data_IF_410039089129
#
_entry.id   IF_410039089129
#
_cell.length_a   1.000
_cell.length_b   1.000
_cell.length_c   1.000
_cell.angle_alpha   90.00
_cell.angle_beta   90.00
_cell.angle_gamma   90.00
#
_symmetry.space_group_name_H-M   'P 1'
#
loop_
_entity.id
_entity.type
_entity.pdbx_description
1 polymer ?
#
# COMPACT_ATOMS: atom_id res chain seq x y z
N UNK A 1 28.28 9.60 10.52
CA UNK A 1 28.34 8.12 10.33
C UNK A 1 27.57 7.75 9.19
N UNK A 2 27.88 7.31 8.41
CA UNK A 2 27.25 6.66 7.50
C UNK A 2 27.36 4.98 7.61
N UNK A 3 25.77 4.63 8.15
CA UNK A 3 25.31 3.46 8.35
C UNK A 3 24.43 2.66 6.87
N UNK A 4 25.09 1.55 6.97
CA UNK A 4 24.08 0.51 5.98
C UNK A 4 23.74 -0.73 6.48
N UNK A 5 22.59 -1.35 6.43
CA UNK A 5 22.08 -2.38 6.94
C UNK A 5 21.64 -3.46 5.55
N UNK A 6 22.85 -4.41 5.61
CA UNK A 6 22.58 -5.43 4.32
C UNK A 6 21.69 -6.65 4.67
N UNK A 7 20.61 -6.92 3.99
CA UNK A 7 19.98 -7.87 4.02
C UNK A 7 19.97 -9.13 3.19
N UNK A 8 19.48 -10.13 3.42
CA UNK A 8 19.33 -11.19 2.22
C UNK A 8 17.89 -12.05 2.78
N UNK A 9 16.97 -11.90 1.93
CA UNK A 9 15.82 -12.23 2.07
C UNK A 9 15.19 -12.85 1.05
N UNK A 10 14.54 -13.99 1.57
CA UNK A 10 13.40 -14.98 0.29
C UNK A 10 12.64 -13.97 0.48
N UNK A 11 11.62 -13.93 -1.01
CA UNK A 11 10.69 -12.74 -1.03
C UNK A 11 9.47 -13.61 -0.62
N UNK A 12 8.60 -12.95 0.11
CA UNK A 12 7.18 -13.52 0.07
C UNK A 12 6.56 -13.34 -0.76
N UNK A 13 6.30 -12.75 -1.42
CA UNK A 13 5.14 -12.17 -2.68
C UNK A 13 5.91 -12.00 -4.09
N UNK A 14 7.29 -12.82 -4.54
CA UNK A 14 7.41 -12.49 -5.61
C UNK A 14 7.89 -13.63 -6.09
N UNK A 15 7.15 -14.80 -7.12
CA UNK A 15 8.15 -15.71 -7.60
C UNK A 15 8.24 -15.51 -9.02
N UNK A 16 8.51 -16.49 -9.45
CA UNK A 16 9.64 -16.82 -10.97
C UNK A 16 8.93 -17.89 -11.39
N UNK A 17 8.73 -18.32 -13.04
CA UNK A 17 8.45 -19.56 -13.79
C UNK A 17 9.75 -19.71 -14.38
N UNK A 18 10.23 -20.94 -14.74
CA UNK A 18 10.91 -21.15 -15.70
C UNK A 18 10.49 -20.65 -17.75
N UNK A 19 9.01 -20.48 -17.28
CA UNK A 19 8.89 -19.91 -18.66
C UNK A 19 9.14 -18.21 -18.58
N UNK A 20 9.87 -17.37 -17.69
CA UNK A 20 10.26 -16.14 -17.60
C UNK A 20 8.42 -15.35 -17.47
N UNK A 21 8.50 -15.84 -16.77
CA UNK A 21 6.92 -15.07 -16.12
C UNK A 21 7.76 -14.58 -14.61
N UNK A 22 6.72 -13.97 -14.14
CA UNK A 22 6.95 -13.36 -12.72
C UNK A 22 5.50 -13.37 -12.20
N UNK A 23 5.12 -13.47 -11.15
CA UNK A 23 4.27 -13.71 -10.52
C UNK A 23 4.12 -13.56 -8.65
N UNK A 24 3.36 -12.50 -8.54
CA UNK A 24 2.80 -11.54 -7.22
C UNK A 24 1.85 -12.75 -6.83
N UNK A 25 2.11 -12.96 -4.95
CA UNK A 25 1.11 -13.29 -4.56
C UNK A 25 0.97 -12.46 -2.63
N UNK A 26 0.01 -11.95 -2.83
CA UNK A 26 -0.09 -10.89 -1.59
C UNK A 26 -0.02 -11.63 -0.78
N UNK A 27 -0.48 -12.31 -0.09
CA UNK A 27 -0.46 -13.07 0.88
C UNK A 27 1.02 -13.55 1.50
N UNK A 28 1.61 -13.85 0.37
CA UNK A 28 2.93 -14.81 0.18
C UNK A 28 2.85 -16.05 0.06
N UNK A 29 3.63 -16.84 -0.34
CA UNK A 29 4.02 -18.02 -0.37
C UNK A 29 5.14 -18.58 -0.16
N UNK A 30 4.85 -19.82 0.90
CA UNK A 30 5.76 -21.06 1.37
C UNK A 30 6.60 -21.41 0.12
N UNK A 31 7.96 -21.24 -0.30
CA UNK A 31 8.82 -22.04 -0.96
C UNK A 31 8.31 -23.49 -1.17
N UNK A 32 8.07 -24.32 -0.26
CA UNK A 32 7.86 -25.54 -0.54
C UNK A 32 6.35 -25.81 -1.03
N UNK A 33 5.30 -24.70 -1.34
CA UNK A 33 4.27 -24.58 -2.12
C UNK A 33 4.68 -24.49 -3.45
N UNK A 34 5.36 -22.96 -3.71
CA UNK A 34 6.04 -22.80 -4.71
C UNK A 34 6.46 -23.82 -5.78
N UNK A 35 6.88 -24.26 -5.18
CA UNK A 35 7.45 -26.08 -5.75
C UNK A 35 6.60 -26.44 -6.61
N UNK A 36 5.73 -26.53 -5.47
CA UNK A 36 4.17 -27.72 -6.49
C UNK A 36 3.74 -27.01 -7.48
N UNK A 37 3.48 -25.96 -8.00
CA UNK A 37 3.24 -24.95 -8.84
C UNK A 37 4.17 -24.76 -9.58
N UNK A 38 5.15 -25.46 -9.95
CA UNK A 38 6.39 -25.15 -11.28
C UNK A 38 6.94 -23.53 -10.68
N UNK A 39 6.89 -22.81 -9.75
CA UNK A 39 7.52 -21.37 -9.22
C UNK A 39 8.50 -21.50 -8.63
N UNK A 40 9.64 -20.72 -8.67
CA UNK A 40 10.43 -20.51 -8.70
C UNK A 40 10.50 -19.24 -7.62
N UNK A 41 11.22 -19.34 -6.19
CA UNK A 41 11.06 -18.72 -5.30
C UNK A 41 12.15 -17.60 -5.31
N UNK A 42 11.95 -16.32 -5.62
CA UNK A 42 12.98 -14.97 -5.67
C UNK A 42 13.66 -14.78 -3.64
N UNK A 43 15.03 -14.55 -4.54
CA UNK A 43 15.93 -13.78 -3.01
C UNK A 43 15.94 -12.95 -3.42
N UNK A 44 15.66 -11.81 -2.56
CA UNK A 44 16.16 -10.41 -2.62
C UNK A 44 17.47 -9.92 -1.59
N UNK A 45 18.53 -9.32 -2.24
CA UNK A 45 19.73 -8.56 -1.76
C UNK A 45 19.11 -7.54 -1.93
N UNK A 46 19.48 -6.64 -0.43
CA UNK A 46 19.22 -5.24 -0.45
C UNK A 46 20.07 -4.58 0.55
N UNK A 47 20.52 -3.52 0.31
CA UNK A 47 21.64 -2.86 1.07
C UNK A 47 20.74 -1.34 1.52
N UNK A 48 20.75 -0.73 2.04
CA UNK A 48 19.64 0.09 2.78
C UNK A 48 20.40 1.39 3.81
N UNK A 49 19.92 2.26 3.66
CA UNK A 49 19.92 3.46 4.70
C UNK A 49 18.97 3.79 5.86
N UNK A 50 19.19 2.98 6.86
CA UNK A 50 18.13 3.08 7.80
C UNK A 50 17.21 4.38 8.17
N UNK A 51 16.09 4.36 8.20
CA UNK A 51 15.47 5.46 8.60
C UNK A 51 15.08 6.01 7.24
N UNK A 52 15.62 6.18 6.25
CA UNK A 52 15.32 6.81 4.65
C UNK A 52 14.70 5.02 3.46
N UNK A 53 14.27 5.69 3.30
CA UNK A 53 13.62 5.18 1.93
C UNK A 53 15.17 4.87 0.74
N UNK A 54 16.00 4.90 1.11
CA UNK A 54 17.22 4.77 0.00
C UNK A 54 17.90 3.42 0.37
N UNK A 55 18.12 2.79 -0.94
CA UNK A 55 18.28 1.43 -0.95
C UNK A 55 19.06 0.94 -2.16
N UNK A 56 19.71 -0.13 -2.39
CA UNK A 56 19.67 -0.79 -3.31
C UNK A 56 19.68 -1.94 -3.40
N UNK A 57 18.58 -2.88 -4.29
CA UNK A 57 18.05 -3.92 -4.93
C UNK A 57 18.10 -4.69 -5.50
N UNK A 58 18.54 -6.13 -5.33
CA UNK A 58 18.60 -7.13 -7.25
C UNK A 58 17.94 -8.53 -6.26
N UNK A 59 17.49 -8.88 -7.21
CA UNK A 59 16.98 -10.38 -7.35
C UNK A 59 17.48 -11.49 -7.80
N UNK A 60 17.49 -12.76 -7.58
CA UNK A 60 18.31 -13.74 -7.85
C UNK A 60 17.18 -15.10 -7.58
N UNK A 61 17.06 -15.79 -8.83
CA UNK A 61 16.25 -17.14 -7.77
C UNK A 61 16.98 -18.16 -7.22
N UNK A 62 16.20 -18.81 -6.31
CA UNK A 62 16.52 -19.53 -5.26
C UNK A 62 17.39 -20.69 -5.83
N UNK A 63 18.50 -20.83 -5.36
CA UNK A 63 19.65 -22.24 -5.87
C UNK A 63 20.44 -20.73 -6.81
N UNK A 64 20.53 -19.69 -7.02
CA UNK A 64 21.24 -18.96 -8.06
C UNK A 64 22.53 -19.05 -7.30
N UNK A 65 23.79 -19.20 -7.41
CA UNK A 65 25.21 -18.55 -7.00
C UNK A 65 25.07 -16.96 -7.26
N UNK A 66 25.15 -16.27 -5.68
CA UNK A 66 25.39 -15.38 -5.67
C UNK A 66 26.41 -14.61 -5.23
N UNK A 67 26.65 -13.73 -5.63
CA UNK A 67 28.26 -12.94 -6.13
C UNK A 67 27.84 -11.64 -5.05
N UNK A 68 28.37 -11.70 -3.61
CA UNK A 68 27.85 -10.74 -2.38
C UNK A 68 29.02 -9.24 -3.14
N UNK A 69 30.21 -9.58 -3.12
CA UNK A 69 31.30 -9.05 -3.54
C UNK A 69 30.65 -8.34 -4.76
N UNK A 70 30.25 -8.79 -5.95
CA UNK A 70 29.30 -7.89 -6.72
C UNK A 70 28.65 -6.76 -6.70
N UNK A 71 27.94 -7.80 -5.90
CA UNK A 71 26.72 -6.37 -5.16
C UNK A 71 27.21 -5.89 -4.25
N UNK A 72 27.94 -5.66 -3.69
CA UNK A 72 28.04 -4.52 -2.76
C UNK A 72 29.07 -3.48 -3.30
N UNK A 73 29.96 -4.18 -4.35
CA UNK A 73 30.93 -2.90 -5.05
C UNK A 73 29.45 -2.42 -6.47
N UNK A 74 28.68 -2.67 -6.89
CA UNK A 74 27.48 -2.28 -7.66
C UNK A 74 27.28 -1.50 -7.12
N UNK A 75 26.48 -1.64 -5.39
CA UNK A 75 25.39 -1.08 -5.01
C UNK A 75 26.31 0.21 -4.23
N UNK A 76 27.70 0.03 -4.18
CA UNK A 76 28.48 1.45 -3.40
C UNK A 76 28.94 2.35 -4.78
N UNK A 77 29.27 1.85 -5.68
CA UNK A 77 30.05 2.36 -6.82
C UNK A 77 28.73 2.89 -7.91
N UNK A 78 27.82 2.78 -8.22
CA UNK A 78 26.53 2.82 -9.15
C UNK A 78 25.58 3.57 -8.10
N UNK A 79 24.96 3.19 -7.05
CA UNK A 79 23.82 3.95 -6.75
C UNK A 79 24.65 5.56 -5.60
N UNK A 80 24.14 6.34 -6.41
CA UNK A 80 24.62 7.79 -5.79
C UNK A 80 24.38 8.28 -4.52
N UNK A 81 22.56 7.59 -4.32
CA UNK A 81 22.25 7.83 -2.91
C UNK A 81 22.39 7.31 -1.65
N UNK A 82 23.61 6.23 -2.04
CA UNK A 82 24.25 5.28 -0.84
C UNK A 82 25.54 5.89 -0.25
N UNK A 83 26.10 6.86 -1.16
CA UNK A 83 27.28 7.57 -0.96
C UNK A 83 28.56 6.60 -0.42
N UNK A 84 28.28 5.21 -1.32
CA UNK A 84 29.39 4.70 -1.47
C UNK A 84 29.67 3.19 -0.20
N UNK A 85 31.03 3.47 0.37
CA UNK A 85 31.28 2.62 1.49
C UNK A 85 30.63 3.57 2.94
N UNK A 86 29.96 2.33 3.47
CA UNK A 86 29.51 3.43 5.03
C UNK A 86 30.53 2.88 5.81
N UNK A 87 30.55 3.79 6.99
CA UNK A 87 30.96 3.57 8.04
C UNK A 87 31.18 2.07 8.72
N UNK A 88 30.02 2.09 8.89
CA UNK A 88 29.28 0.70 9.74
C UNK A 88 28.36 -0.16 8.79
N UNK A 89 28.40 -1.70 8.51
CA UNK A 89 27.52 -2.36 7.77
C UNK A 89 26.85 -3.22 8.84
N UNK A 90 25.79 -2.86 9.36
CA UNK A 90 24.75 -3.71 9.76
C UNK A 90 24.48 -5.47 9.35
N UNK A 91 24.52 -6.48 9.91
CA UNK A 91 24.22 -7.33 8.77
C UNK A 91 23.03 -8.58 9.95
N UNK A 92 22.49 -9.38 9.44
CA UNK A 92 22.16 -10.54 10.39
C UNK A 92 23.18 -11.54 10.53
N UNK A 93 23.40 -11.64 12.20
CA UNK A 93 24.36 -12.66 13.09
C UNK A 93 24.70 -13.92 12.11
N UNK A 94 23.22 -14.81 11.71
CA UNK A 94 23.07 -16.20 10.58
C UNK A 94 23.88 -15.73 9.55
N UNK A 95 23.64 -14.44 8.98
CA UNK A 95 24.37 -14.21 7.33
C UNK A 95 25.50 -13.97 7.68
N UNK A 96 25.88 -13.08 8.65
CA UNK A 96 27.56 -12.86 9.31
C UNK A 96 28.35 -14.47 9.22
N UNK A 97 27.61 -15.24 9.74
CA UNK A 97 28.02 -16.63 10.13
C UNK A 97 28.57 -17.78 8.90
N UNK A 98 27.50 -17.44 7.51
CA UNK A 98 27.91 -18.11 6.42
C UNK A 98 28.47 -17.36 5.28
N UNK A 99 28.48 -16.38 5.30
CA UNK A 99 29.45 -15.36 4.60
C UNK A 99 30.49 -14.39 5.00
N UNK A 100 31.62 -14.97 3.94
CA UNK A 100 33.30 -14.93 4.35
C UNK A 100 33.11 -12.96 4.26
N UNK A 101 32.31 -12.33 4.74
CA UNK A 101 32.20 -11.11 4.53
C UNK A 101 33.64 -10.44 4.63
N UNK A 102 34.36 -10.69 5.86
CA UNK A 102 35.64 -10.10 5.90
C UNK A 102 36.61 -9.74 4.83
N UNK A 103 36.74 -11.23 4.28
CA UNK A 103 37.58 -11.41 2.83
C UNK A 103 36.85 -11.13 1.95
N UNK A 104 35.88 -11.12 1.50
CA UNK A 104 35.03 -10.37 0.14
C UNK A 104 35.63 -8.59 0.52
N UNK A 105 35.68 -8.26 2.21
CA UNK A 105 35.48 -6.61 2.08
C UNK A 105 36.98 -6.20 1.61
N UNK A 106 37.87 -7.13 2.24
CA UNK A 106 39.54 -7.21 2.16
C UNK A 106 39.51 -6.42 0.06
N UNK A 107 38.95 -7.08 -0.48
CA UNK A 107 39.08 -6.73 -2.17
C UNK A 107 37.88 -5.40 -2.32
N UNK A 108 36.78 -5.07 -1.96
CA UNK A 108 36.43 -4.24 -2.29
C UNK A 108 36.73 -2.63 -1.57
N UNK A 109 37.20 -3.07 -0.10
CA UNK A 109 37.83 -1.90 0.56
C UNK A 109 39.15 -2.10 0.97
N UNK A 110 40.35 -2.02 0.55
CA UNK A 110 41.34 -2.21 0.49
C UNK A 110 41.76 -1.14 1.28
N UNK A 111 41.15 -0.58 1.75
CA UNK A 111 41.72 1.41 2.49
C UNK A 111 41.32 1.23 3.13
N UNK A 112 40.46 -0.02 3.96
CA UNK A 112 39.72 0.10 5.15
C UNK A 112 38.75 1.02 5.04
N UNK A 113 37.99 1.72 5.19
CA UNK A 113 36.92 2.71 4.91
C UNK A 113 35.60 2.17 6.02
N UNK A 114 35.32 1.01 5.57
CA UNK A 114 34.75 0.24 6.66
C UNK A 114 35.03 0.40 8.23
N UNK A 115 34.85 0.81 8.72
CA UNK A 115 35.21 0.33 10.14
C UNK A 115 35.09 -0.95 11.15
N UNK A 116 33.41 -0.82 10.64
CA UNK A 116 32.89 -1.87 12.42
C UNK A 116 31.80 -2.53 11.08
N UNK A 117 31.55 -4.02 11.50
CA UNK A 117 30.69 -4.35 10.96
C UNK A 117 29.92 -5.10 12.36
N UNK A 118 28.58 -4.48 12.28
CA UNK A 118 27.42 -4.75 13.37
C UNK A 118 26.39 -5.93 13.26
N UNK A 119 26.28 -6.88 14.24
CA UNK A 119 24.86 -7.54 13.97
C UNK A 119 24.01 -7.00 14.73
N UNK A 120 23.10 -6.29 14.53
CA UNK A 120 21.86 -5.56 15.65
C UNK A 120 20.55 -6.32 15.48
N UNK A 121 19.69 -6.92 16.43
CA UNK A 121 18.55 -7.12 16.58
C UNK A 121 17.56 -6.12 16.83
N UNK A 122 17.77 -4.83 17.12
CA UNK A 122 17.10 -3.46 17.13
C UNK A 122 16.13 -3.01 15.75
N UNK A 123 15.04 -2.80 16.46
CA UNK A 123 14.03 -2.48 15.60
C UNK A 123 14.02 -1.85 13.96
N UNK A 124 14.62 -1.20 13.67
CA UNK A 124 15.11 -0.83 12.71
C UNK A 124 15.84 -1.42 11.96
N UNK A 125 16.87 -2.99 12.13
CA UNK A 125 16.81 -3.66 11.40
C UNK A 125 15.70 -4.08 10.81
N UNK A 126 15.16 -4.85 11.63
CA UNK A 126 13.93 -6.07 11.53
C UNK A 126 12.81 -4.58 10.36
N UNK A 127 12.48 -3.81 10.55
CA UNK A 127 12.09 -2.94 9.78
C UNK A 127 12.57 -2.76 8.53
N UNK A 128 13.97 -2.88 8.39
CA UNK A 128 14.25 -3.12 6.65
C UNK A 128 14.25 -4.14 5.98
N UNK A 129 14.21 -5.31 7.17
CA UNK A 129 14.26 -6.72 5.99
C UNK A 129 12.34 -6.83 5.59
N UNK A 130 11.79 -5.96 6.64
CA UNK A 130 9.98 -5.53 5.84
C UNK A 130 9.96 -4.90 4.77
N UNK A 131 10.76 -3.84 4.55
CA UNK A 131 10.60 -3.11 3.70
C UNK A 131 11.22 -3.65 2.16
N UNK A 132 12.16 -4.65 2.33
CA UNK A 132 12.77 -5.43 1.39
C UNK A 132 12.14 -6.64 0.75
N UNK A 133 10.82 -6.51 1.75
CA UNK A 133 9.24 -7.14 0.77
C UNK A 133 8.68 -6.05 0.36
N UNK A 134 8.16 -5.30 0.87
CA UNK A 134 6.85 -3.97 0.71
C UNK A 134 7.42 -3.39 -0.48
N UNK A 135 8.82 -3.20 -0.95
CA UNK A 135 8.91 -2.44 -1.64
C UNK A 135 9.03 -3.02 -3.66
N UNK A 136 8.74 -4.33 -3.23
CA UNK A 136 8.32 -4.88 -4.61
C UNK A 136 6.89 -4.83 -5.03
N UNK A 137 6.18 -4.71 -3.55
CA UNK A 137 4.81 -5.36 -3.74
C UNK A 137 4.17 -4.06 -4.77
N UNK A 138 4.28 -2.54 -4.50
CA UNK A 138 3.93 -1.36 -4.77
C UNK A 138 4.11 -0.98 -6.46
N UNK A 139 4.88 -1.48 -6.93
CA UNK A 139 5.11 -1.08 -8.33
C UNK A 139 4.46 -2.36 -9.52
N UNK A 140 3.92 -3.48 -9.36
CA UNK A 140 3.72 -4.03 -10.30
C UNK A 140 2.20 -4.04 -10.55
N UNK A 141 1.52 -3.12 -10.71
CA UNK A 141 -0.14 -2.63 -10.76
C UNK A 141 0.55 -1.52 -11.93
N UNK A 142 1.58 -1.18 -12.41
CA UNK A 142 1.87 -0.07 -13.09
C UNK A 142 2.52 -0.97 -14.51
N UNK A 143 3.17 -2.67 -14.14
CA UNK A 143 4.20 -3.19 -15.20
C UNK A 143 3.61 -4.24 -16.23
N UNK A 144 3.57 -3.48 -17.29
CA UNK A 144 3.21 -4.00 -18.55
C UNK A 144 4.77 -4.07 -18.99
N UNK A 145 5.17 -5.92 -19.33
CA UNK A 145 6.35 -6.27 -20.19
C UNK A 145 6.03 -6.76 -21.71
N UNK A 146 6.25 -5.00 -22.34
CA UNK A 146 6.10 -4.60 -23.75
C UNK A 146 6.80 -6.10 -24.60
N UNK A 147 7.59 -6.93 -24.09
CA UNK A 147 8.36 -7.86 -24.51
C UNK A 147 8.70 -9.40 -23.74
N UNK A 148 8.34 -10.15 -23.77
CA UNK A 148 9.25 -11.40 -23.37
C UNK A 148 10.70 -11.12 -22.84
N UNK A 149 10.95 -11.73 -21.71
CA UNK A 149 12.24 -11.59 -21.46
C UNK A 149 13.24 -12.49 -22.07
N UNK A 150 14.49 -12.69 -22.43
CA UNK A 150 15.60 -13.47 -22.54
C UNK A 150 15.91 -14.71 -21.86
N UNK A 151 16.29 -14.33 -20.54
CA UNK A 151 16.14 -15.14 -19.71
C UNK A 151 15.62 -14.78 -18.33
N UNK A 152 15.29 -15.84 -17.49
CA UNK A 152 14.69 -15.19 -15.97
C UNK A 152 15.77 -14.23 -15.09
N UNK A 153 16.76 -14.73 -15.40
CA UNK A 153 17.98 -13.58 -15.21
C UNK A 153 17.53 -12.39 -15.63
N UNK A 154 17.09 -12.34 -16.62
CA UNK A 154 16.86 -10.89 -17.55
C UNK A 154 15.69 -10.17 -16.68
N UNK A 155 14.49 -11.29 -16.73
CA UNK A 155 13.34 -11.19 -16.21
C UNK A 155 13.72 -9.98 -14.30
N UNK A 156 14.26 -11.11 -14.04
CA UNK A 156 14.66 -10.13 -12.32
C UNK A 156 15.64 -8.90 -12.12
N UNK A 157 16.10 -8.77 -13.52
CA UNK A 157 17.19 -7.74 -13.96
C UNK A 157 16.60 -6.32 -14.23
N UNK A 158 15.22 -6.96 -15.00
CA UNK A 158 14.42 -5.72 -15.61
C UNK A 158 13.61 -5.53 -13.74
N UNK A 159 13.17 -6.22 -13.08
CA UNK A 159 12.60 -5.93 -11.83
C UNK A 159 13.28 -4.85 -11.24
N UNK A 160 14.50 -5.33 -10.88
CA UNK A 160 15.39 -4.57 -9.93
C UNK A 160 15.88 -3.14 -10.40
N UNK A 161 15.59 -3.28 -11.94
CA UNK A 161 16.22 -1.84 -12.30
C UNK A 161 14.65 -0.74 -12.39
N UNK A 162 13.54 -1.53 -12.38
CA UNK A 162 12.02 -0.97 -11.99
C UNK A 162 12.61 -0.37 -10.51
N UNK A 163 12.50 -1.52 -9.49
CA UNK A 163 12.52 -0.65 -8.16
C UNK A 163 13.68 0.08 -8.09
N UNK A 164 14.35 0.41 -8.87
CA UNK A 164 16.15 1.18 -8.32
C UNK A 164 15.49 2.42 -9.36
N UNK A 165 14.79 2.84 -10.35
CA UNK A 165 14.63 4.20 -11.08
C UNK A 165 13.18 4.80 -10.47
N UNK A 166 12.71 4.08 -9.75
CA UNK A 166 11.45 4.87 -9.03
C UNK A 166 11.93 5.25 -7.51
N UNK A 167 12.84 4.90 -6.86
CA UNK A 167 13.62 5.23 -5.78
C UNK A 167 14.14 7.19 -6.21
N UNK A 168 14.55 6.74 -7.36
CA UNK A 168 15.08 8.38 -7.51
C UNK A 168 13.88 9.13 -7.39
N UNK A 169 12.45 8.76 -8.45
CA UNK A 169 11.12 9.56 -8.42
C UNK A 169 10.91 10.02 -6.78
N UNK A 170 10.82 9.20 -5.71
CA UNK A 170 10.36 8.98 -4.40
C UNK A 170 11.35 10.15 -3.53
N UNK A 171 12.68 10.41 -4.06
CA UNK A 171 13.44 11.53 -2.65
C UNK A 171 12.79 12.70 -3.54
N UNK A 172 12.97 12.80 -4.78
CA UNK A 172 12.44 13.81 -5.17
C UNK A 172 10.97 14.43 -5.30
N UNK A 173 9.96 13.54 -4.89
CA UNK A 173 8.88 13.77 -4.60
C UNK A 173 7.65 13.43 -3.34
N UNK A 174 8.37 13.33 -2.45
CA UNK A 174 7.27 13.19 -1.20
C UNK A 174 7.52 13.97 -0.34
N UNK A 175 6.27 14.75 0.35
CA UNK A 175 5.69 15.09 1.29
C UNK A 175 6.65 14.79 2.80
N UNK A 176 7.77 15.39 2.96
CA UNK A 176 8.09 14.58 3.88
C UNK A 176 8.04 15.18 5.61
N UNK A 177 7.64 14.42 6.50
CA UNK A 177 8.04 14.63 8.01
C UNK A 177 9.27 15.03 8.16
N UNK A 178 9.30 16.54 8.93
CA UNK A 178 10.16 17.31 8.80
C UNK A 178 11.78 16.61 9.69
N UNK A 179 11.44 15.27 10.46
CA UNK A 179 12.72 14.78 10.91
C UNK A 179 13.30 14.28 10.08
N UNK A 180 12.33 13.45 8.60
CA UNK A 180 13.00 12.69 8.07
C UNK A 180 13.84 13.73 6.60
N UNK A 181 13.26 15.04 6.67
CA UNK A 181 13.95 15.81 5.87
C UNK A 181 15.42 16.30 6.56
N UNK A 182 15.23 16.57 7.70
CA UNK A 182 16.61 16.96 7.99
C UNK A 182 17.77 15.64 8.24
N UNK A 183 17.22 14.08 8.11
CA UNK A 183 18.11 12.75 7.87
C UNK A 183 18.55 12.55 6.33
N UNK A 184 17.58 12.88 5.54
CA UNK A 184 17.59 13.03 4.39
C UNK A 184 18.68 14.09 3.80
N UNK A 185 18.89 15.07 4.28
CA UNK A 185 19.59 16.25 4.48
C UNK A 185 21.15 16.24 4.79
N UNK A 186 20.90 15.71 5.98
CA UNK A 186 22.61 15.10 6.68
C UNK A 186 23.29 13.98 6.04
N UNK A 187 22.07 13.15 5.36
CA UNK A 187 23.03 12.17 4.84
C UNK A 187 23.58 12.49 3.10
N UNK A 188 22.59 13.29 2.63
CA UNK A 188 22.87 13.80 1.10
C UNK A 188 24.34 14.86 1.53
N UNK A 189 24.23 15.72 2.60
CA UNK A 189 25.80 16.53 2.96
C UNK A 189 27.27 15.73 2.94
N UNK A 190 27.04 14.07 3.09
CA UNK A 190 28.17 12.72 3.18
C UNK A 190 28.75 13.22 1.89
N UNK A 191 30.33 12.98 1.87
CA UNK A 191 30.67 13.00 0.73
C UNK A 191 31.02 11.83 0.55
N UNK A 192 31.05 11.46 -0.77
CA UNK A 192 30.92 9.62 -1.45
C UNK A 192 32.61 9.04 -1.48
N UNK A 193 31.74 8.31 -0.56
CA UNK A 193 33.25 7.14 -0.58
C UNK A 193 33.44 6.27 -1.43
N UNK A 194 33.91 5.91 -2.47
CA UNK A 194 33.49 5.03 -3.90
C UNK A 194 34.78 3.85 -3.57
N UNK A 195 34.26 2.68 -3.97
CA UNK A 195 34.92 1.60 -4.01
C UNK A 195 36.39 1.37 -5.07
N UNK A 196 37.67 1.24 -4.43
CA UNK A 196 39.02 1.80 -4.62
C UNK A 196 39.14 0.63 -6.42
N UNK A 197 38.58 -0.70 -6.69
CA UNK A 197 38.94 -1.70 -6.98
C UNK A 197 37.80 -2.05 -8.02
N UNK A 198 37.73 -1.70 -9.49
CA UNK A 198 36.77 -2.74 -10.41
C UNK A 198 37.33 -3.92 -10.26
N UNK A 199 35.65 -4.72 -9.73
CA UNK A 199 35.88 -5.76 -9.29
C UNK A 199 35.69 -6.78 -11.21
N UNK A 200 35.93 -7.78 -11.23
CA UNK A 200 35.58 -8.59 -12.88
C UNK A 200 34.47 -9.73 -11.73
N UNK A 201 33.69 -10.37 -12.57
CA UNK A 201 32.60 -11.39 -12.28
C UNK A 201 33.31 -12.41 -11.64
N UNK A 202 33.39 -12.08 -10.51
CA UNK A 202 34.40 -13.31 -9.59
C UNK A 202 33.59 -14.53 -9.33
N UNK A 203 33.96 -15.70 -9.61
CA UNK A 203 33.37 -17.42 -9.12
C UNK A 203 33.57 -17.49 -7.80
N UNK A 204 34.41 -16.96 -7.22
CA UNK A 204 35.18 -17.40 -6.00
C UNK A 204 34.31 -17.24 -4.47
N UNK A 205 33.35 -16.32 -4.49
CA UNK A 205 32.81 -16.10 -3.41
C UNK A 205 31.09 -16.37 -4.01
N UNK A 206 30.82 -17.33 -4.19
CA UNK A 206 29.08 -17.58 -4.37
C UNK A 206 28.73 -18.49 -3.00
N UNK A 207 27.70 -17.15 -2.80
CA UNK A 207 26.75 -17.75 -1.86
C UNK A 207 25.80 -18.95 -2.65
N UNK A 208 25.71 -20.50 -1.76
CA UNK A 208 24.60 -20.83 -1.80
C UNK A 208 23.54 -20.63 -1.23
N UNK A 209 22.13 -20.45 -1.70
CA UNK A 209 21.07 -20.21 -0.55
C UNK A 209 19.97 -20.83 -0.24
N UNK A 210 20.29 -22.25 -0.02
CA UNK A 210 19.64 -23.38 0.46
C UNK A 210 19.26 -22.70 2.08
N UNK A 211 20.68 -22.09 2.38
CA UNK A 211 20.38 -21.23 4.01
C UNK A 211 19.50 -20.57 4.59
N UNK A 212 19.07 -19.37 3.55
CA UNK A 212 18.38 -18.51 3.45
C UNK A 212 17.01 -19.51 4.04
N UNK A 213 16.06 -20.49 3.35
CA UNK A 213 15.14 -21.49 4.01
C UNK A 213 14.46 -21.58 5.58
N UNK A 214 15.96 -21.24 6.21
CA UNK A 214 15.78 -21.63 7.57
C UNK A 214 15.19 -20.16 8.49
N UNK A 215 15.85 -18.99 7.98
CA UNK A 215 15.26 -17.49 8.02
C UNK A 215 13.99 -17.12 7.64
N UNK A 216 13.76 -17.91 6.48
CA UNK A 216 12.28 -18.12 5.84
C UNK A 216 10.73 -18.19 7.03
N UNK A 217 10.83 -18.01 8.07
CA UNK A 217 10.00 -18.50 9.10
C UNK A 217 8.51 -18.31 8.37
N UNK A 218 7.92 -19.48 8.10
CA UNK A 218 6.56 -19.94 8.21
C UNK A 218 5.45 -18.23 8.07
N UNK A 219 5.27 -18.05 7.15
CA UNK A 219 3.78 -18.04 6.99
C UNK A 219 3.42 -18.58 7.33
N UNK A 220 2.36 -18.51 8.47
CA UNK A 220 1.85 -19.52 9.02
C UNK A 220 0.94 -20.53 8.32
N UNK A 221 1.33 -21.65 8.63
CA UNK A 221 0.81 -22.80 7.69
C UNK A 221 -0.60 -22.86 7.84
N UNK A 222 -1.69 -22.31 7.33
CA UNK A 222 -2.81 -22.11 7.08
C UNK A 222 -3.37 -23.58 7.92
N UNK A 223 -4.45 -23.53 9.34
CA UNK A 223 -4.97 -24.75 9.48
C UNK A 223 -5.05 -26.13 8.82
N UNK A 224 -4.53 -27.24 8.65
CA UNK A 224 -4.59 -28.07 8.18
C UNK A 224 -6.11 -28.53 7.65
N UNK A 225 -5.90 -28.17 6.10
CA UNK A 225 -7.40 -27.56 4.72
C UNK A 225 -6.59 -27.57 3.39
N UNK A 226 -6.84 -28.75 3.38
CA UNK A 226 -6.44 -28.21 1.42
C UNK A 226 -6.47 -26.99 0.29
N UNK A 227 -4.97 -27.10 0.56
CA UNK A 227 -4.73 -25.50 -0.31
C UNK A 227 -4.81 -26.03 -1.74
N UNK A 228 -5.53 -25.05 -2.48
CA UNK A 228 -5.61 -25.81 -3.93
C UNK A 228 -5.27 -23.78 -4.74
N UNK A 229 -3.88 -24.31 -5.79
CA UNK A 229 -3.69 -23.20 -6.78
C UNK A 229 -4.38 -22.96 -7.93
N UNK A 230 -4.67 -21.90 -8.53
CA UNK A 230 -4.97 -21.70 -9.62
C UNK A 230 -4.19 -20.49 -10.25
N UNK A 231 -3.88 -20.33 -11.53
CA UNK A 231 -3.46 -19.49 -12.32
C UNK A 231 -4.67 -18.47 -13.42
N UNK A 232 -4.32 -17.34 -12.96
CA UNK A 232 -5.60 -16.32 -13.59
C UNK A 232 -4.84 -15.78 -14.91
N UNK A 233 -5.21 -15.74 -16.02
CA UNK A 233 -4.75 -15.14 -17.71
C UNK A 233 -5.64 -14.08 -17.75
N UNK A 234 -5.37 -13.09 -17.92
CA UNK A 234 -6.29 -12.27 -18.71
C UNK A 234 -4.99 -11.93 -20.17
N UNK A 235 -5.49 -11.24 -20.90
CA UNK A 235 -4.49 -10.72 -21.97
C UNK A 235 -3.43 -10.73 -22.35
N UNK A 236 -2.56 -9.92 -20.99
CA UNK A 236 -1.32 -9.37 -20.37
C UNK A 236 -0.78 -9.83 -19.87
N UNK A 237 -1.71 -10.89 -18.62
CA UNK A 237 -0.47 -10.98 -17.11
C UNK A 237 -1.28 -12.79 -17.10
N UNK A 238 -0.57 -13.44 -16.24
CA UNK A 238 -0.66 -14.34 -15.43
C UNK A 238 -0.67 -14.13 -14.23
N UNK A 239 -1.49 -14.62 -13.49
CA UNK A 239 -1.66 -14.52 -11.70
C UNK A 239 -1.66 -16.08 -11.06
N UNK A 240 -0.94 -15.88 -9.92
CA UNK A 240 -0.97 -17.09 -9.52
C UNK A 240 -1.84 -17.24 -7.88
N UNK A 241 -2.70 -17.92 -7.31
CA UNK A 241 -3.55 -17.65 -6.49
C UNK A 241 -3.61 -18.51 -5.17
N UNK A 242 -3.96 -18.67 -4.19
CA UNK A 242 -4.19 -19.67 -3.57
C UNK A 242 -5.88 -19.71 -2.76
N UNK A 243 -5.92 -20.86 -2.78
CA UNK A 243 -7.50 -21.05 -2.27
C UNK A 243 -7.60 -21.82 -1.10
N UNK A 244 -7.80 -21.56 0.33
CA UNK A 244 -7.92 -22.66 1.06
C UNK A 244 -8.99 -23.08 1.32
N UNK A 245 -9.36 -24.37 1.14
CA UNK A 245 -10.64 -25.16 1.44
C UNK A 245 -10.76 -25.36 3.18
N UNK A 246 -11.71 -24.89 3.27
CA UNK A 246 -11.98 -25.49 5.02
C UNK A 246 -12.51 -26.97 4.34
N UNK A 247 -12.51 -27.99 5.05
CA UNK A 247 -13.15 -29.29 4.98
C UNK A 247 -14.82 -29.11 5.27
N UNK A 248 -15.26 -29.32 3.87
CA UNK A 248 -16.97 -29.29 4.05
C UNK A 248 -16.82 -30.98 3.62
N UNK A 249 -17.66 -32.04 3.62
CA UNK A 249 -18.17 -33.37 3.05
C UNK A 249 -18.79 -33.44 2.13
N UNK A 250 -17.74 -32.79 0.84
CA UNK A 250 -18.42 -33.53 -0.46
C UNK A 250 -17.92 -33.82 -1.57
N UNK A 251 -17.90 -35.02 -2.45
CA UNK A 251 -17.15 -35.31 -3.49
C UNK A 251 -17.36 -34.36 -4.49
N UNK A 252 -16.58 -33.73 -5.82
CA UNK A 252 -16.58 -32.97 -6.84
C UNK A 252 -17.24 -33.56 -7.68
N UNK A 253 -18.58 -32.72 -8.41
CA UNK A 253 -18.89 -33.19 -10.04
C UNK A 253 -18.50 -32.00 -10.76
N UNK A 254 -17.72 -32.35 -11.43
CA UNK A 254 -17.02 -31.69 -12.96
C UNK A 254 -18.45 -30.10 -13.01
N UNK A 255 -17.59 -28.93 -13.77
CA UNK A 255 -18.20 -28.65 -14.74
C UNK A 255 -18.44 -26.77 -14.43
N UNK A 256 -18.83 -26.49 -13.49
CA UNK A 256 -19.72 -24.81 -12.73
C UNK A 256 -18.30 -24.45 -11.61
N UNK A 257 -17.05 -24.80 -11.78
CA UNK A 257 -16.28 -23.71 -10.93
C UNK A 257 -15.60 -22.63 -10.89
N UNK A 258 -15.91 -21.85 -12.52
CA UNK A 258 -15.43 -21.21 -12.80
C UNK A 258 -15.89 -19.68 -12.52
N UNK A 259 -17.48 -19.49 -12.00
CA UNK A 259 -18.07 -18.57 -11.47
C UNK A 259 -17.84 -18.12 -10.07
N UNK A 260 -17.61 -19.35 -9.06
CA UNK A 260 -17.64 -19.27 -7.56
C UNK A 260 -16.06 -18.87 -7.25
N UNK A 261 -15.29 -18.46 -7.90
CA UNK A 261 -14.12 -18.50 -7.38
C UNK A 261 -13.98 -16.90 -6.61
N UNK A 262 -14.18 -15.69 -7.34
CA UNK A 262 -14.38 -14.67 -6.36
C UNK A 262 -15.46 -14.41 -5.21
N UNK A 263 -15.84 -14.87 -5.08
CA UNK A 263 -16.79 -15.25 -4.00
C UNK A 263 -16.59 -15.47 -2.35
N UNK A 264 -15.13 -15.86 -2.79
CA UNK A 264 -14.72 -16.77 -1.17
C UNK A 264 -13.41 -15.35 -0.71
N UNK A 265 -12.98 -14.64 -1.12
CA UNK A 265 -12.38 -13.96 -0.50
C UNK A 265 -12.75 -13.21 0.41
N UNK A 266 -12.02 -13.00 1.98
CA UNK A 266 -12.25 -12.49 2.84
C UNK A 266 -11.44 -11.02 3.33
N UNK A 267 -11.91 -10.23 3.45
CA UNK A 267 -11.60 -9.13 4.07
C UNK A 267 -11.62 -8.39 5.35
N UNK A 268 -11.24 -8.21 6.60
CA UNK A 268 -10.93 -7.83 7.89
C UNK A 268 -11.01 -5.98 7.83
N UNK A 269 -11.90 -6.01 8.99
CA UNK A 269 -11.87 -4.31 9.03
C UNK A 269 -10.85 -3.38 8.99
N UNK A 270 -9.33 -3.59 9.12
CA UNK A 270 -8.45 -2.70 9.84
C UNK A 270 -7.95 -3.08 8.16
N UNK A 271 -7.73 -3.71 6.95
CA UNK A 271 -7.80 -4.04 5.46
C UNK A 271 -8.75 -3.40 4.84
N UNK A 272 -9.92 -2.49 5.19
CA UNK A 272 -11.07 -1.38 5.04
C UNK A 272 -11.26 -0.82 5.51
N UNK A 273 -10.31 0.04 6.15
CA UNK A 273 -10.32 1.30 7.23
C UNK A 273 -11.54 2.56 6.76
N UNK A 274 -11.02 2.50 5.28
CA UNK A 274 -11.90 3.59 4.47
C UNK A 274 -13.44 3.33 4.33
N UNK A 275 -13.47 2.53 3.88
CA UNK A 275 -15.05 1.55 3.49
C UNK A 275 -15.62 2.02 5.22
N UNK A 276 -15.02 0.92 6.26
CA UNK A 276 -15.36 1.31 7.59
C UNK A 276 -15.29 2.77 8.36
N UNK A 277 -14.57 3.72 7.90
CA UNK A 277 -15.09 4.96 8.41
C UNK A 277 -16.22 5.78 7.57
N UNK A 278 -16.15 5.45 6.48
CA UNK A 278 -17.37 5.90 5.94
C UNK A 278 -18.23 5.51 6.18
N UNK A 279 -18.51 4.13 6.43
CA UNK A 279 -19.81 3.28 6.64
C UNK A 279 -20.12 4.12 8.30
N UNK A 280 -19.53 4.19 9.23
CA UNK A 280 -19.23 4.94 10.47
C UNK A 280 -19.70 6.17 10.68
N UNK A 281 -19.63 6.80 9.67
CA UNK A 281 -19.71 8.58 9.47
C UNK A 281 -20.84 8.60 8.68
N UNK A 282 -21.70 7.56 8.19
CA UNK A 282 -22.92 8.06 7.33
C UNK A 282 -23.90 8.42 8.54
N UNK A 283 -24.58 9.79 7.95
CA UNK A 283 -25.63 10.17 8.22
C UNK A 283 -26.73 9.31 8.74
N UNK A 284 -27.19 8.46 8.09
CA UNK A 284 -28.09 7.37 8.37
C UNK A 284 -27.71 5.72 8.34
N UNK A 285 -28.33 4.98 9.25
CA UNK A 285 -27.73 3.50 8.98
C UNK A 285 -28.15 2.26 7.37
N UNK A 286 -26.87 1.93 7.40
CA UNK A 286 -26.85 1.31 6.06
C UNK A 286 -27.77 0.13 5.98
N UNK A 287 -27.92 -0.73 7.49
CA UNK A 287 -28.58 -2.08 7.61
C UNK A 287 -29.21 -1.97 6.64
N UNK A 288 -30.86 -1.30 6.85
CA UNK A 288 -31.80 -1.10 6.10
C UNK A 288 -31.40 -1.32 4.76
N UNK A 289 -30.71 -0.98 4.09
CA UNK A 289 -30.28 -0.97 2.23
C UNK A 289 -29.13 -2.41 2.10
N UNK A 290 -28.88 -2.72 3.18
CA UNK A 290 -27.15 -3.86 3.26
C UNK A 290 -28.25 -5.57 2.08
N UNK A 291 -26.96 -5.34 0.76
CA UNK A 291 -27.58 -6.43 0.14
C UNK A 291 -28.40 -8.23 1.14
N UNK A 292 -29.43 -8.76 0.58
CA UNK A 292 -29.92 -9.72 1.28
C UNK A 292 -29.16 -10.48 2.05
N UNK A 293 -27.52 -10.78 1.64
CA UNK A 293 -26.87 -12.02 1.92
C UNK A 293 -25.60 -11.46 2.89
N UNK A 294 -26.14 -9.94 3.40
CA UNK A 294 -25.41 -9.54 4.30
C UNK A 294 -26.15 -9.04 5.63
N UNK A 295 -26.18 -9.95 6.62
CA UNK A 295 -27.03 -9.50 8.05
C UNK A 295 -26.25 -8.32 8.63
N UNK A 296 -27.41 -7.71 8.90
CA UNK A 296 -26.94 -6.86 10.07
C UNK A 296 -26.18 -6.88 11.40
N UNK A 297 -25.99 -8.31 11.65
CA UNK A 297 -25.00 -9.05 12.69
C UNK A 297 -23.65 -9.22 12.05
N UNK A 298 -23.58 -9.78 10.80
CA UNK A 298 -22.33 -9.86 10.39
C UNK A 298 -21.49 -8.60 10.10
N UNK A 299 -22.37 -7.40 9.60
CA UNK A 299 -21.70 -5.91 9.71
C UNK A 299 -21.32 -5.70 10.92
N UNK A 300 -21.74 -5.50 11.88
CA UNK A 300 -21.54 -5.36 13.02
C UNK A 300 -19.94 -5.61 13.58
N UNK A 301 -20.74 -7.57 13.40
CA UNK A 301 -19.12 -7.95 13.73
C UNK A 301 -17.85 -7.69 13.15
N UNK A 302 -18.11 -7.14 11.76
CA UNK A 302 -17.02 -7.07 10.89
C UNK A 302 -16.67 -5.58 11.03
N UNK A 303 -17.30 -4.04 11.35
CA UNK A 303 -16.85 -3.00 11.97
C UNK A 303 -16.30 -3.22 12.96
N UNK A 304 -16.18 -4.23 13.85
CA UNK A 304 -15.69 -4.31 15.20
C UNK A 304 -14.22 -5.43 15.05
N UNK A 305 -13.88 -5.51 14.34
CA UNK A 305 -12.85 -6.20 13.22
C UNK A 305 -12.99 -7.74 13.89
N UNK A 306 -14.15 -8.21 14.45
CA UNK A 306 -14.68 -9.76 15.10
C UNK A 306 -14.75 -10.88 13.57
N UNK A 307 -14.89 -10.55 13.14
CA UNK A 307 -15.59 -11.30 12.00
C UNK A 307 -15.25 -11.01 10.46
N UNK A 308 -14.66 -11.14 9.40
CA UNK A 308 -14.71 -10.60 8.10
C UNK A 308 -15.64 -11.04 6.95
N UNK A 309 -15.27 -10.21 6.04
CA UNK A 309 -17.01 -10.32 5.33
C UNK A 309 -16.36 -10.76 3.82
N UNK A 310 -16.68 -11.33 3.13
CA UNK A 310 -16.54 -12.05 1.73
C UNK A 310 -15.83 -11.16 0.58
N UNK A 311 -15.65 -10.91 -0.32
CA UNK A 311 -15.01 -10.23 -1.47
C UNK A 311 -16.44 -9.43 -1.92
N UNK A 312 -16.54 -10.62 -2.05
CA UNK A 312 -18.40 -9.80 -2.23
C UNK A 312 -19.10 -9.35 -1.87
N UNK A 313 -19.58 -9.89 -0.41
CA UNK A 313 -20.07 -9.01 0.75
C UNK A 313 -19.50 -7.07 1.13
N UNK A 314 -17.98 -7.47 0.50
CA UNK A 314 -17.06 -6.26 0.60
C UNK A 314 -17.57 -5.14 -0.54
N UNK A 315 -17.20 -5.87 -1.77
CA UNK A 315 -17.33 -5.36 -2.85
C UNK A 315 -19.10 -4.50 -3.40
N UNK A 316 -19.81 -5.29 -3.04
CA UNK A 316 -21.12 -5.00 -2.99
C UNK A 316 -21.60 -3.86 -1.52
N UNK A 317 -21.09 -4.21 -0.43
CA UNK A 317 -21.18 -2.47 0.12
C UNK A 317 -20.24 -1.90 -0.16
N UNK A 318 -19.58 -1.48 -1.06
CA UNK A 318 -18.46 -0.95 -1.54
C UNK A 318 -19.53 0.30 -2.44
N UNK A 319 -20.06 -1.09 -3.44
CA UNK A 319 -20.96 -0.49 -4.43
C UNK A 319 -22.44 0.69 -3.91
N UNK A 320 -22.55 -0.16 -2.74
CA UNK A 320 -23.72 0.08 -2.05
C UNK A 320 -23.62 1.65 -1.52
N UNK A 321 -22.33 2.16 -0.63
CA UNK A 321 -22.49 3.02 -0.33
C UNK A 321 -21.69 4.21 -1.55
N UNK A 322 -21.23 3.41 -2.51
CA UNK A 322 -21.33 4.24 -3.62
C UNK A 322 -22.07 5.20 -4.41
N UNK A 323 -23.43 3.95 -4.39
CA UNK A 323 -24.57 4.47 -5.21
C UNK A 323 -25.89 4.85 -4.32
N UNK A 324 -25.46 5.02 -2.81
CA UNK A 324 -26.62 5.76 -1.75
C UNK A 324 -26.04 7.35 -2.02
N UNK A 325 -27.23 8.09 -1.07
CA UNK A 325 -26.57 9.39 -1.27
C UNK A 325 -25.70 9.75 0.06
N UNK A 326 -24.65 10.09 -0.23
CA UNK A 326 -23.28 10.18 0.62
C UNK A 326 -23.62 11.49 1.00
N UNK A 327 -24.27 11.77 2.88
CA UNK A 327 -24.01 12.30 3.43
C UNK A 327 -22.92 11.95 4.93
N UNK A 328 -21.86 12.20 5.27
CA UNK A 328 -21.35 11.95 6.06
C UNK A 328 -21.04 13.40 7.53
N UNK A 329 -20.86 12.31 8.73
CA UNK A 329 -20.49 13.01 9.94
C UNK A 329 -19.57 12.21 10.98
N UNK A 330 -18.25 12.90 10.25
CA UNK A 330 -16.91 12.20 10.98
C UNK A 330 -16.78 12.54 12.07
N UNK A 331 -16.47 11.81 13.18
CA UNK A 331 -15.90 12.41 14.67
C UNK A 331 -14.28 13.03 14.95
N UNK A 332 -13.76 12.20 13.81
CA UNK A 332 -12.38 12.98 14.18
C UNK A 332 -11.33 13.08 12.58
N UNK A 333 -10.47 14.17 12.31
CA UNK A 333 -10.11 14.22 11.46
C UNK A 333 -9.16 13.00 10.66
N UNK A 334 -9.22 11.66 11.14
CA UNK A 334 -8.39 10.32 10.62
C UNK A 334 -10.03 9.83 9.93
N UNK A 335 -10.69 9.91 11.00
CA UNK A 335 -12.30 9.26 10.16
C UNK A 335 -12.60 10.16 9.17
N UNK A 336 -12.65 11.36 8.87
CA UNK A 336 -12.80 11.98 7.83
C UNK A 336 -12.27 11.70 6.45
N UNK A 337 -10.78 11.74 7.24
CA UNK A 337 -9.82 11.21 5.82
C UNK A 337 -9.94 10.17 5.01
N UNK A 338 -9.67 8.85 6.18
CA UNK A 338 -10.04 7.46 5.70
C UNK A 338 -11.11 7.65 4.77
N UNK A 339 -12.86 8.25 5.55
CA UNK A 339 -13.69 7.79 4.40
C UNK A 339 -13.97 8.53 2.97
N UNK A 340 -13.36 9.95 3.60
CA UNK A 340 -12.72 10.96 1.97
C UNK A 340 -11.95 9.95 0.62
N UNK A 341 -11.00 9.44 1.52
CA UNK A 341 -10.03 8.37 0.92
C UNK A 341 -10.88 7.46 -0.27
N UNK A 342 -12.26 6.34 0.48
CA UNK A 342 -12.63 5.66 0.21
C UNK A 342 -14.02 6.11 -0.76
N UNK A 343 -14.68 7.04 -0.62
CA UNK A 343 -15.64 8.10 -1.65
C UNK A 343 -14.62 8.30 -2.89
N UNK A 344 -13.59 8.68 -2.88
CA UNK A 344 -12.94 9.82 -3.95
C UNK A 344 -11.96 9.04 -4.51
N UNK A 345 -11.77 7.59 -3.89
CA UNK A 345 -10.38 7.09 -4.42
C UNK A 345 -9.33 7.99 -4.13
N UNK A 346 -8.98 8.00 -2.87
CA UNK A 346 -7.53 8.80 -2.68
C UNK A 346 -7.27 9.92 -3.30
N UNK A 347 -8.13 10.88 -3.36
CA UNK A 347 -8.69 12.58 -3.53
C UNK A 347 -8.77 12.45 -4.90
N UNK A 348 -9.21 11.72 -5.85
CA UNK A 348 -9.79 12.45 -7.16
C UNK A 348 -11.32 12.85 -7.03
N UNK A 349 -11.15 13.75 -6.88
CA UNK A 349 -12.72 14.79 -7.28
C UNK A 349 -12.27 15.89 -8.07
N UNK A 350 -13.66 16.08 -8.73
CA UNK A 350 -14.00 16.99 -9.89
C UNK A 350 -13.65 18.61 -9.08
N UNK A 351 -14.17 18.61 -8.04
CA UNK A 351 -14.05 19.78 -7.11
C UNK A 351 -14.67 19.24 -6.10
N UNK A 352 -14.19 19.89 -4.98
CA UNK A 352 -14.36 19.94 -3.12
C UNK A 352 -14.53 21.59 -3.05
N UNK A 353 -15.53 21.78 -2.50
CA UNK A 353 -15.57 23.42 -2.18
C UNK A 353 -15.88 23.55 -0.49
N UNK A 354 -15.75 24.11 0.32
CA UNK A 354 -16.40 24.60 1.89
C UNK A 354 -17.21 25.58 1.31
N UNK A 355 -18.59 24.86 1.75
CA UNK A 355 -19.82 25.88 1.36
C UNK A 355 -19.95 27.06 2.76
N UNK A 356 -20.18 28.39 2.26
CA UNK A 356 -20.11 29.49 3.38
C UNK A 356 -21.76 30.30 3.22
N UNK A 357 -21.78 30.68 4.03
CA UNK A 357 -22.90 31.45 4.03
C UNK A 357 -22.92 33.31 3.87
N UNK A 358 -21.47 33.49 3.81
CA UNK A 358 -21.51 34.89 3.84
C UNK A 358 -20.83 35.01 5.51
N UNK A 359 -20.91 36.89 5.76
CA UNK A 359 -20.87 37.33 6.87
C UNK A 359 -21.41 36.89 8.15
N UNK A 360 -22.76 36.62 8.08
CA UNK A 360 -23.65 36.82 9.24
C UNK A 360 -24.65 35.39 9.24
N UNK A 361 -23.72 34.29 8.86
CA UNK A 361 -24.15 32.56 8.91
C UNK A 361 -23.80 32.12 10.42
N UNK A 362 -24.78 31.72 11.22
CA UNK A 362 -24.56 30.67 12.00
C UNK A 362 -23.84 29.86 12.13
N UNK A 363 -22.44 29.27 12.21
CA UNK A 363 -21.85 28.38 11.72
C UNK A 363 -21.57 27.36 12.82
N UNK A 364 -22.66 26.55 13.21
CA UNK A 364 -22.69 25.35 13.96
C UNK A 364 -22.21 24.30 12.97
N UNK A 365 -22.08 24.47 11.75
CA UNK A 365 -21.24 23.76 11.10
C UNK A 365 -20.69 24.28 9.89
N UNK A 366 -19.96 23.38 9.75
CA UNK A 366 -18.84 23.54 8.30
C UNK A 366 -19.35 22.29 7.23
N UNK A 367 -19.34 23.09 6.31
CA UNK A 367 -20.08 21.86 5.17
C UNK A 367 -19.36 21.84 3.81
N UNK A 368 -18.35 20.83 3.75
CA UNK A 368 -18.12 20.45 2.49
C UNK A 368 -18.46 19.54 1.19
N UNK A 369 -18.79 20.21 0.46
CA UNK A 369 -19.61 19.38 -1.18
C UNK A 369 -18.39 19.32 -2.07
N UNK A 370 -18.21 17.99 -2.29
CA UNK A 370 -17.78 17.53 -3.50
C UNK A 370 -18.35 16.46 -4.43
N UNK A 371 -17.45 16.75 -5.69
CA UNK A 371 -18.42 16.01 -6.63
C UNK A 371 -17.06 14.91 -7.02
N UNK A 372 -17.08 13.63 -7.38
CA UNK A 372 -15.85 12.39 -7.35
C UNK A 372 -17.11 11.79 -8.52
N UNK A 373 -15.90 11.11 -9.47
CA UNK A 373 -16.23 10.50 -10.42
C UNK A 373 -16.95 9.38 -10.70
N UNK A 374 -16.85 8.61 -9.46
CA UNK A 374 -17.69 7.31 -8.99
C UNK A 374 -18.78 7.13 -8.31
N UNK A 375 -18.63 8.60 -7.31
CA UNK A 375 -20.03 8.82 -6.23
C UNK A 375 -21.02 9.73 -6.27
N UNK A 376 -20.66 10.57 -7.68
CA UNK A 376 -21.20 11.73 -7.96
C UNK A 376 -21.11 12.48 -6.31
N UNK A 377 -22.02 13.69 -6.60
CA UNK A 377 -21.99 14.82 -5.59
C UNK A 377 -22.30 14.07 -3.87
N UNK A 378 -21.56 14.37 -3.03
CA UNK A 378 -21.15 14.28 -1.70
C UNK A 378 -21.14 15.18 -0.52
N UNK A 379 -21.76 15.45 0.45
CA UNK A 379 -21.53 16.16 1.35
C UNK A 379 -20.69 16.27 2.68
N UNK A 380 -19.97 16.36 3.10
CA UNK A 380 -19.36 16.28 4.71
C UNK A 380 -19.98 17.20 4.95
N UNK A 381 -20.46 17.29 6.66
CA UNK A 381 -20.32 17.64 7.67
C UNK A 381 -19.61 18.16 8.89
N UNK A 382 -19.11 18.86 9.31
CA UNK A 382 -18.27 18.91 10.47
C UNK A 382 -19.15 20.05 11.03
N UNK A 383 -19.05 19.55 12.72
CA UNK A 383 -19.78 20.07 13.84
C UNK A 383 -18.51 21.09 14.40
N UNK A 384 -18.84 22.86 14.35
CA UNK A 384 -17.60 23.04 14.83
C UNK A 384 -16.77 22.82 16.19
N UNK A 385 -15.74 23.11 16.28
CA UNK A 385 -15.29 22.64 17.64
C UNK A 385 -15.16 21.22 17.58
N UNK A 386 -16.03 20.33 16.78
CA UNK A 386 -15.52 18.95 17.18
C UNK A 386 -13.81 18.69 16.97
N UNK A 387 -14.20 17.12 17.24
CA UNK A 387 -12.71 16.68 16.98
C UNK A 387 -12.12 16.39 15.49
N UNK A 388 -13.18 16.38 14.73
CA UNK A 388 -13.23 16.75 13.32
C UNK A 388 -12.84 18.35 12.79
N UNK A 389 -13.01 19.18 13.68
CA UNK A 389 -12.68 20.46 13.11
C UNK A 389 -11.39 20.71 13.69
N UNK A 390 -10.62 20.34 12.70
CA UNK A 390 -8.59 19.76 13.02
C UNK A 390 -8.47 21.42 12.27
N UNK A 391 -7.25 21.83 12.15
CA UNK A 391 -6.47 23.11 11.64
C UNK A 391 -6.07 22.52 10.25
N UNK A 392 -5.95 20.73 10.15
CA UNK A 392 -5.42 19.84 9.23
C UNK A 392 -6.78 19.50 7.86
N UNK A 393 -8.18 20.22 8.25
CA UNK A 393 -8.93 19.59 7.86
C UNK A 393 -9.49 19.63 6.09
N UNK A 394 -8.68 21.55 5.60
CA UNK A 394 -8.88 21.32 4.20
C UNK A 394 -8.08 20.92 3.67
N UNK A 395 -6.59 20.83 4.23
CA UNK A 395 -5.58 19.99 3.35
C UNK A 395 -5.86 18.20 3.81
N UNK A 396 -6.43 17.86 4.32
CA UNK A 396 -6.69 16.12 4.13
C UNK A 396 -8.06 15.73 3.68
N UNK A 397 -8.57 16.79 2.90
CA UNK A 397 -9.76 16.73 2.06
C UNK A 397 -9.39 17.69 0.92
N UNK A 398 -8.28 17.93 0.81
CA UNK A 398 -6.97 18.15 -0.70
C UNK A 398 -8.05 19.33 -0.95
N UNK A 399 -8.55 20.09 -0.79
CA UNK A 399 -9.37 21.28 -0.70
C UNK A 399 -8.82 22.53 -1.54
N UNK A 400 -8.46 22.21 -3.42
CA UNK A 400 -7.97 23.47 -3.50
C UNK A 400 -8.33 24.38 -4.20
N UNK A 401 -9.75 24.43 -4.04
CA UNK A 401 -10.31 25.38 -4.34
C UNK A 401 -11.02 26.56 -3.38
N UNK A 402 -11.32 27.52 -3.63
CA UNK A 402 -11.70 28.81 -2.73
C UNK A 402 -13.08 28.38 -1.79
N UNK A 403 -13.55 28.89 -0.80
CA UNK A 403 -14.38 28.77 -0.39
C UNK A 403 -15.81 29.47 -1.22
N UNK A 404 -16.77 28.60 -1.48
CA UNK A 404 -17.86 29.17 -2.01
C UNK A 404 -19.30 29.31 -1.40
N UNK A 405 -19.49 31.12 -1.53
CA UNK A 405 -20.63 31.42 -0.68
C UNK A 405 -21.88 30.88 -1.49
N UNK A 406 -22.89 29.95 -0.72
CA UNK A 406 -23.99 29.66 -1.34
C UNK A 406 -25.31 30.42 -1.09
N UNK A 407 -24.85 31.83 -0.01
CA UNK A 407 -26.04 32.61 0.57
C UNK A 407 -26.27 31.93 1.54
N UNK A 408 -26.51 33.24 2.42
CA UNK A 408 -27.33 33.08 3.70
C UNK A 408 -28.31 32.12 3.70
N UNK A 409 -29.48 32.07 2.76
CA UNK A 409 -30.38 31.24 2.46
C UNK A 409 -30.11 30.21 2.14
N UNK A 410 -29.62 29.75 1.23
CA UNK A 410 -29.06 27.68 0.89
C UNK A 410 -27.99 27.54 2.30
N UNK A 411 -27.14 28.20 2.85
CA UNK A 411 -26.92 27.88 4.27
C UNK A 411 -27.87 27.38 5.65
N UNK A 412 -28.68 28.45 5.91
CA UNK A 412 -29.72 28.25 6.75
C UNK A 412 -30.39 26.99 6.42
N UNK A 413 -31.03 26.83 5.38
CA UNK A 413 -31.67 25.82 4.39
C UNK A 413 -31.07 24.49 4.70
N UNK A 414 -29.83 24.07 4.54
CA UNK A 414 -28.50 23.21 4.81
C UNK A 414 -28.64 22.82 6.46
N UNK A 415 -28.25 24.05 6.84
CA UNK A 415 -28.48 23.44 7.91
C UNK A 415 -29.53 23.24 8.85
N UNK A 416 -30.92 23.42 8.34
CA UNK A 416 -31.92 23.15 8.92
C UNK A 416 -31.94 21.58 8.75
N UNK A 417 -31.53 21.04 7.67
CA UNK A 417 -32.06 19.76 7.18
C UNK A 417 -31.14 18.77 7.76
N UNK A 418 -29.97 19.52 8.22
CA UNK A 418 -28.82 18.52 8.63
C UNK A 418 -28.45 18.43 10.54
N UNK A 419 -29.47 19.70 10.88
CA UNK A 419 -29.33 19.43 12.30
C UNK A 419 -31.04 18.37 12.69
N UNK A 420 -31.96 18.33 11.59
CA UNK A 420 -32.84 17.34 11.90
C UNK A 420 -32.59 16.31 11.26
N UNK A 421 -31.88 15.63 10.63
CA UNK A 421 -30.78 14.23 9.90
C UNK A 421 -30.57 13.19 11.07
N UNK A 422 -30.46 13.68 12.32
CA UNK A 422 -30.34 12.99 13.26
C UNK A 422 -31.93 12.21 13.90
N UNK A 423 -33.09 13.11 13.91
CA UNK A 423 -34.35 13.27 14.67
C UNK A 423 -34.77 12.09 13.59
N UNK A 424 -34.74 11.84 11.87
CA UNK A 424 -35.33 11.38 10.70
C UNK A 424 -34.85 10.25 10.19
N UNK A 425 -33.94 10.28 10.67
CA UNK A 425 -32.46 9.29 9.89
C UNK A 425 -32.83 8.44 8.65
N UNK A 426 -33.48 8.89 7.90
CA UNK A 426 -33.94 8.44 6.40
C UNK A 426 -33.00 8.60 5.16
N UNK A 427 -32.83 7.94 4.47
CA UNK A 427 -32.42 8.20 3.22
C UNK A 427 -32.84 9.56 1.95
N UNK A 428 -34.23 9.73 2.11
CA UNK A 428 -34.94 10.37 1.45
C UNK A 428 -34.25 11.80 1.42
N UNK A 429 -33.99 12.31 3.08
CA UNK A 429 -33.57 13.52 3.40
C UNK A 429 -32.30 14.10 2.89
N UNK A 430 -31.09 12.90 2.79
CA UNK A 430 -29.90 12.59 2.42
C UNK A 430 -30.16 13.10 0.90
N UNK A 431 -30.89 12.31 0.15
CA UNK A 431 -31.08 12.66 -1.17
C UNK A 431 -31.50 14.13 -1.56
N UNK A 432 -32.50 14.55 -0.99
CA UNK A 432 -33.04 16.05 -0.88
C UNK A 432 -31.80 17.33 -1.01
N UNK A 433 -31.33 17.06 0.33
CA UNK A 433 -29.65 17.64 0.81
C UNK A 433 -29.02 17.80 -0.70
N UNK A 434 -28.53 16.62 -1.23
CA UNK A 434 -28.00 16.41 -2.25
C UNK A 434 -27.93 17.01 -3.70
N UNK A 435 -29.51 17.03 -3.73
CA UNK A 435 -30.49 17.82 -4.90
C UNK A 435 -30.07 19.05 -4.97
N UNK A 436 -29.90 19.50 -3.17
CA UNK A 436 -30.13 20.72 -3.25
C UNK A 436 -28.57 21.39 -3.27
N UNK A 437 -27.60 20.45 -2.93
CA UNK A 437 -25.68 20.78 -2.99
C UNK A 437 -26.24 20.96 -4.42
N UNK A 438 -26.23 19.72 -5.31
CA UNK A 438 -26.01 20.08 -6.35
C UNK A 438 -26.51 21.45 -7.69
N UNK A 439 -27.45 21.93 -7.15
CA UNK A 439 -28.17 23.72 -7.81
C UNK A 439 -27.10 24.10 -6.80
N UNK A 440 -27.12 24.20 -6.06
CA UNK A 440 -26.57 25.57 -5.15
C UNK A 440 -24.77 25.53 -6.19
N UNK A 441 -24.49 24.55 -6.60
CA UNK A 441 -23.38 24.38 -6.82
C UNK A 441 -23.23 25.06 -8.12
N UNK A 442 -24.45 24.02 -8.79
CA UNK A 442 -24.84 25.28 -10.60
C UNK A 442 -25.00 26.26 -10.53
N UNK A 443 -25.91 26.72 -9.45
CA UNK A 443 -26.25 28.44 -9.67
C UNK A 443 -24.53 29.14 -9.21
N UNK A 444 -24.33 29.08 -8.24
CA UNK A 444 -22.70 29.44 -7.94
C UNK A 444 -21.83 29.39 -8.90
N UNK A 445 -21.55 28.34 -9.56
CA UNK A 445 -20.87 28.26 -10.80
C UNK A 445 -20.58 28.94 -12.11
N UNK A 446 -22.30 28.98 -12.67
CA UNK A 446 -22.79 29.97 -13.51
C UNK A 446 -22.65 31.11 -12.97
N UNK A 447 -22.51 31.72 -11.78
CA UNK A 447 -22.38 33.17 -11.49
C UNK A 447 -20.55 33.50 -11.86
N UNK A 448 -19.94 32.56 -11.63
CA UNK A 448 -18.63 32.79 -11.44
C UNK A 448 -17.89 33.19 -13.07
N UNK A 449 -18.86 32.07 -13.82
CA UNK A 449 -18.40 32.40 -15.84
C UNK A 449 -19.08 33.75 -16.01
N UNK A 450 -19.88 34.36 -15.43
CA UNK A 450 -19.93 36.13 -15.87
C UNK A 450 -19.69 37.05 -15.10
#
# INVERSE_FOLDING_TARGET
>A
MLTHHFTIVQHKYLFVSEEREAFWVSEGLNPSEAEGLALIPVIALTLNVPGLDLYHQRFFKHNDKISIANFLYEAWASNPFLKGIPDQLCIDEELLSVVPLKGILQLIDPDGQLKEIVTDTDATFGASKVQAHEQSIIYWEDFELLRKPASVESLLNIIGKMVSERQGILVESSPHDKSRDHLLEKHLAISPSLPSISLSPDEYFRLDTDWVTKESWQVPMPAIGKAYCYSEENDDHRWIHWLFLQDEDEEPNDVDQYKLIDETRHYWSPETEGLIATLNALAYPIVEYLPEHISSRALRSFMKGRVPLSKIMTKDLLHLVKSLPIVIYPKTVEECTAAFGCITRHGHCKYIFELTGGEHSSHKFRFFAGNAPTTGIFLIVIQVGSMADGPMLKSALFCKEDDLDIGHAGFAALSYWVERLPEFNIKGICTLILDMVEKMLHASMDGLKN
#
